data_IF_337652427228
#
_entry.id   IF_337652427228
#
_cell.length_a   1.000
_cell.length_b   1.000
_cell.length_c   1.000
_cell.angle_alpha   90.00
_cell.angle_beta   90.00
_cell.angle_gamma   90.00
#
_symmetry.space_group_name_H-M   'P 1'
#
loop_
_entity.id
_entity.type
_entity.pdbx_description
1 polymer ?
#
# COMPACT_ATOMS: atom_id res chain seq x y z
N UNK A 1 4.62 -0.08 15.96
CA UNK A 1 3.29 -0.61 15.37
C UNK A 1 2.65 0.62 14.64
N UNK A 2 2.45 0.30 13.62
CA UNK A 2 1.36 1.67 12.40
C UNK A 2 0.35 1.15 11.83
N UNK A 3 -0.37 1.66 12.12
CA UNK A 3 -2.14 1.51 10.97
C UNK A 3 -2.20 2.73 10.23
N UNK A 4 -2.19 2.26 8.94
CA UNK A 4 -2.78 2.57 7.64
C UNK A 4 -4.54 2.57 7.41
N UNK A 5 -5.13 3.26 7.90
CA UNK A 5 -6.99 2.88 7.30
C UNK A 5 -7.16 4.13 6.94
N UNK A 6 -8.51 3.49 6.04
CA UNK A 6 -9.61 4.51 5.22
C UNK A 6 -8.82 5.70 4.07
N UNK A 7 -7.41 5.38 3.66
CA UNK A 7 -7.05 5.77 2.85
C UNK A 7 -7.73 5.91 1.43
N UNK A 8 -7.23 7.37 0.89
CA UNK A 8 -7.09 7.19 -1.00
C UNK A 8 -5.41 7.41 -1.09
N UNK A 9 -5.43 6.97 -1.95
CA UNK A 9 -3.90 6.56 -2.96
C UNK A 9 -4.52 6.95 -4.12
N UNK A 10 -4.71 8.07 -4.66
CA UNK A 10 -4.58 8.30 -6.14
C UNK A 10 -3.78 8.49 -7.30
N UNK A 11 -4.40 9.31 -8.58
CA UNK A 11 -3.35 9.84 -9.39
C UNK A 11 -2.03 10.31 -9.41
N UNK A 12 -1.44 10.25 -9.57
CA UNK A 12 0.32 10.77 -9.81
C UNK A 12 1.10 10.02 -8.73
N UNK A 13 0.64 8.84 -7.74
CA UNK A 13 1.30 8.22 -6.84
C UNK A 13 1.78 7.14 -7.73
N UNK A 14 3.56 7.24 -7.67
CA UNK A 14 3.94 6.52 -8.66
C UNK A 14 4.06 5.06 -7.69
N UNK A 15 4.37 5.24 -6.26
CA UNK A 15 4.71 3.96 -5.16
C UNK A 15 5.26 4.01 -3.73
N UNK A 16 5.34 3.25 -2.95
CA UNK A 16 5.53 3.32 -1.56
C UNK A 16 4.07 3.90 -0.98
N UNK A 17 3.07 3.23 -1.17
CA UNK A 17 2.16 3.17 -0.35
C UNK A 17 1.66 2.25 1.04
N UNK A 18 2.11 2.22 1.39
CA UNK A 18 3.75 2.10 2.50
C UNK A 18 4.61 1.50 1.84
N UNK A 19 6.06 1.92 2.08
CA UNK A 19 6.60 1.43 2.26
C UNK A 19 7.24 0.92 4.05
N UNK A 20 7.63 -0.32 3.94
CA UNK A 20 7.78 -0.40 5.47
C UNK A 20 9.27 -1.18 5.50
N UNK A 21 9.41 -0.37 7.02
CA UNK A 21 11.23 -1.29 7.43
C UNK A 21 10.64 -1.44 8.80
N UNK A 22 11.08 -2.85 9.17
CA UNK A 22 10.94 -3.38 10.55
C UNK A 22 9.64 -3.35 11.25
N UNK A 23 9.35 -4.04 12.06
CA UNK A 23 8.12 -3.67 13.20
C UNK A 23 7.22 -3.84 11.98
N UNK A 24 5.83 -4.04 12.87
CA UNK A 24 3.97 -4.34 12.43
C UNK A 24 3.44 -3.17 11.79
N UNK A 25 3.08 -3.40 10.39
CA UNK A 25 2.03 -2.74 9.50
C UNK A 25 0.75 -2.95 9.45
N UNK A 26 -0.44 -2.89 10.38
CA UNK A 26 -1.63 -3.06 9.96
C UNK A 26 -2.36 -1.86 8.62
N UNK A 27 -2.07 -2.60 7.27
CA UNK A 27 -2.63 -1.60 6.01
C UNK A 27 -4.56 -2.02 5.54
N UNK A 28 -5.45 -1.39 6.37
CA UNK A 28 -6.80 -2.32 6.57
C UNK A 28 -7.62 -0.52 5.66
N UNK A 29 -8.66 -1.42 4.61
CA UNK A 29 -9.44 -0.61 3.91
C UNK A 29 -9.47 0.78 3.58
N UNK A 30 -8.16 0.97 2.61
CA UNK A 30 -7.49 1.82 1.34
C UNK A 30 -7.73 1.44 0.17
N UNK A 31 -8.02 2.08 -0.34
CA UNK A 31 -8.53 2.46 -1.61
C UNK A 31 -7.09 3.11 -2.63
N UNK A 32 -6.53 2.32 -3.46
CA UNK A 32 -5.45 2.43 -4.20
C UNK A 32 -5.87 2.38 -5.75
N UNK A 33 -5.87 3.55 -6.58
CA UNK A 33 -5.72 3.55 -8.05
C UNK A 33 -4.91 3.61 -8.93
N UNK A 34 -4.77 3.74 -9.77
CA UNK A 34 -3.67 4.28 -10.84
C UNK A 34 -2.18 3.74 -10.00
N UNK A 35 -1.85 2.50 -9.93
CA UNK A 35 -0.74 2.00 -9.33
C UNK A 35 0.10 2.08 -10.45
N UNK A 36 1.21 3.26 -10.93
CA UNK A 36 2.07 3.20 -11.69
C UNK A 36 3.29 2.30 -11.45
N UNK A 37 3.53 1.60 -10.07
CA UNK A 37 4.27 0.57 -10.01
C UNK A 37 4.23 -0.40 -8.53
N UNK A 38 4.30 -0.07 -7.25
CA UNK A 38 4.05 -1.12 -6.61
C UNK A 38 3.12 -0.05 -5.51
N UNK A 39 1.82 -0.71 -5.14
CA UNK A 39 1.37 -0.05 -3.69
C UNK A 39 1.72 0.15 -2.55
N UNK A 40 2.18 -1.36 -1.85
CA UNK A 40 2.60 -1.30 -0.48
C UNK A 40 4.13 -2.72 -0.58
N UNK A 41 5.03 -1.60 -0.35
CA UNK A 41 6.23 -2.38 0.10
C UNK A 41 7.19 -2.49 0.72
N UNK A 42 7.88 -3.49 1.43
CA UNK A 42 8.17 -3.71 2.18
C UNK A 42 10.43 -3.89 2.23
N UNK A 43 11.19 -3.45 3.21
CA UNK A 43 12.44 -3.99 3.37
C UNK A 43 12.88 -4.23 4.45
N UNK A 44 13.93 -5.07 4.88
CA UNK A 44 14.12 -5.26 6.11
C UNK A 44 13.48 -5.95 7.04
N UNK A 45 13.02 -7.06 6.57
CA UNK A 45 11.67 -7.87 7.50
C UNK A 45 10.50 -7.06 7.95
N UNK A 46 9.90 -6.40 7.33
CA UNK A 46 8.51 -5.63 8.09
C UNK A 46 7.49 -7.11 8.22
N UNK A 47 6.44 -6.52 9.07
CA UNK A 47 5.41 -7.71 8.99
C UNK A 47 4.32 -6.75 8.72
N UNK A 48 3.63 -7.34 7.29
CA UNK A 48 2.18 -6.28 6.62
C UNK A 48 1.21 -6.91 6.83
N UNK A 49 0.09 -6.49 7.48
CA UNK A 49 -1.19 -7.36 7.23
C UNK A 49 -1.97 -5.90 6.27
N UNK A 50 -2.71 -6.54 5.22
CA UNK A 50 -3.03 -5.99 4.21
C UNK A 50 -4.93 -6.51 4.61
N UNK A 51 -5.85 -5.87 5.06
CA UNK A 51 -7.10 -6.29 4.65
C UNK A 51 -8.13 -5.63 4.27
N UNK A 52 -9.13 -5.68 3.71
CA UNK A 52 -10.21 -5.30 2.85
C UNK A 52 -9.50 -3.52 1.96
N UNK A 53 -8.29 -4.00 1.73
CA UNK A 53 -7.91 -2.54 0.50
C UNK A 53 -8.50 -3.51 -0.68
N UNK A 54 -8.70 -2.32 -1.40
CA UNK A 54 -8.87 -1.70 -2.78
C UNK A 54 -8.01 -1.75 -3.94
N UNK A 55 -7.68 -2.36 -3.96
CA UNK A 55 -6.57 -2.09 -5.56
C UNK A 55 -7.00 -2.10 -7.13
N UNK A 56 -6.62 -1.22 -7.57
CA UNK A 56 -6.88 -0.91 -9.03
C UNK A 56 -5.50 -0.49 -9.94
N UNK A 57 -5.13 -1.85 -10.55
CA UNK A 57 -3.83 -1.66 -11.39
C UNK A 57 -4.06 -0.76 -12.47
N UNK A 58 -2.86 -0.49 -12.80
CA UNK A 58 -2.72 -0.12 -14.81
C UNK A 58 -3.33 -0.85 -15.51
N UNK A 59 -3.38 -0.31 -16.50
CA UNK A 59 -3.95 -1.64 -17.57
C UNK A 59 -2.41 -1.82 -18.59
N UNK A 60 -1.01 -1.10 -17.91
CA UNK A 60 0.10 -1.50 -18.90
C UNK A 60 0.77 -2.64 -17.95
N UNK A 61 0.18 -3.72 -18.64
CA UNK A 61 1.69 -4.87 -17.92
C UNK A 61 2.86 -5.30 -17.98
#
# INVERSE_FOLDING_TARGET
QVTIAFNHFGEELIQKMPRCRWGYFHVVNNNYIHLKLYAISGSIHPTIISQGNRFIATDNP
#
